data_IF_666028581182
#
_entry.id   IF_666028581182
#
_cell.length_a   1.000
_cell.length_b   1.000
_cell.length_c   1.000
_cell.angle_alpha   90.00
_cell.angle_beta   90.00
_cell.angle_gamma   90.00
#
_symmetry.space_group_name_H-M   'P 1'
#
loop_
_entity.id
_entity.type
_entity.pdbx_description
1 polymer ?
#
# COMPACT_ATOMS: atom_id res chain seq x y z
N UNK A 1 15.93 -14.33 5.06
CA UNK A 1 14.88 -15.31 4.19
C UNK A 1 14.89 -14.81 3.02
N UNK A 2 13.91 -15.44 1.79
CA UNK A 2 13.89 -15.02 0.76
C UNK A 2 13.15 -13.97 0.50
N UNK A 3 13.49 -13.14 -0.39
CA UNK A 3 12.50 -11.68 -0.75
C UNK A 3 12.31 -11.67 -1.93
N UNK A 4 10.78 -11.17 -2.51
CA UNK A 4 10.48 -11.00 -3.88
C UNK A 4 9.51 -9.69 -4.22
N UNK A 5 9.35 -9.53 -5.32
CA UNK A 5 7.76 -9.03 -5.48
C UNK A 5 6.49 -10.14 -6.14
N UNK A 6 5.57 -9.28 -5.94
CA UNK A 6 4.43 -9.92 -6.06
C UNK A 6 3.78 -11.06 -7.25
N UNK A 7 4.83 -10.35 -8.38
CA UNK A 7 4.83 -11.16 -9.76
C UNK A 7 5.46 -12.68 -9.73
N UNK A 8 6.30 -12.71 -8.44
CA UNK A 8 7.16 -13.64 -8.25
C UNK A 8 6.96 -14.88 -7.23
N UNK A 9 5.79 -14.66 -6.74
CA UNK A 9 5.03 -15.55 -5.46
C UNK A 9 3.83 -15.79 -5.54
N UNK A 10 3.99 -17.10 -5.28
CA UNK A 10 2.72 -18.19 -5.29
C UNK A 10 2.22 -17.90 -3.60
N UNK A 11 1.45 -17.22 -3.11
CA UNK A 11 1.33 -16.47 -1.84
C UNK A 11 -0.01 -17.84 -1.73
N UNK A 12 -0.54 -18.46 -2.52
CA UNK A 12 -1.23 -19.68 -2.38
C UNK A 12 -0.85 -21.03 -1.41
N UNK A 13 0.27 -21.16 -2.29
CA UNK A 13 1.37 -21.99 -1.80
C UNK A 13 2.12 -21.68 -0.63
N UNK A 14 2.08 -20.75 -0.85
CA UNK A 14 2.62 -20.47 0.78
C UNK A 14 1.98 -20.36 2.35
N UNK A 15 0.56 -19.68 1.64
CA UNK A 15 0.04 -19.74 3.01
C UNK A 15 -0.36 -21.25 3.31
N UNK A 16 -0.66 -22.46 2.12
CA UNK A 16 -0.93 -23.92 2.23
C UNK A 16 -0.11 -24.23 3.30
N UNK A 17 0.82 -23.86 2.90
CA UNK A 17 2.36 -24.44 3.97
C UNK A 17 2.05 -24.13 5.18
N UNK A 18 1.53 -23.06 5.63
CA UNK A 18 1.91 -21.70 7.07
C UNK A 18 3.01 -21.12 7.09
N UNK A 19 3.46 -20.50 5.94
CA UNK A 19 4.73 -20.13 5.79
C UNK A 19 4.27 -18.45 5.84
N UNK A 20 4.90 -17.21 7.30
CA UNK A 20 4.36 -16.04 7.33
C UNK A 20 5.04 -15.48 6.29
N UNK A 21 4.03 -14.79 5.64
CA UNK A 21 4.63 -13.66 4.46
C UNK A 21 4.70 -12.33 5.33
N UNK A 22 5.76 -11.28 4.63
CA UNK A 22 6.32 -10.31 5.71
C UNK A 22 6.22 -9.53 4.41
N UNK A 23 5.42 -8.18 4.53
CA UNK A 23 5.73 -7.06 3.27
C UNK A 23 6.51 -5.88 3.96
N UNK A 24 7.11 -5.32 3.64
CA UNK A 24 8.58 -4.72 3.65
C UNK A 24 8.94 -3.53 2.44
N UNK A 25 9.39 -2.65 3.48
CA UNK A 25 9.97 -1.70 3.18
C UNK A 25 11.11 -1.75 1.19
N UNK A 26 11.07 -1.71 0.26
CA UNK A 26 11.32 -2.01 -1.09
C UNK A 26 12.55 -1.46 -1.16
N UNK A 27 13.17 -0.53 0.10
CA UNK A 27 14.47 0.41 0.07
C UNK A 27 15.56 -0.77 0.21
N UNK A 28 16.59 -1.40 -0.25
CA UNK A 28 17.74 -2.12 0.23
C UNK A 28 18.14 -2.02 2.13
N UNK A 29 18.42 -0.84 1.88
CA UNK A 29 19.14 -0.12 3.14
C UNK A 29 18.28 0.05 4.11
N UNK A 30 17.04 0.10 4.64
CA UNK A 30 15.78 0.38 5.30
C UNK A 30 15.15 -1.04 5.54
N UNK A 31 14.14 -2.17 4.45
CA UNK A 31 14.15 -3.60 4.63
C UNK A 31 12.92 -3.69 5.90
N UNK A 32 12.26 -2.19 6.82
CA UNK A 32 11.58 -2.28 7.67
C UNK A 32 10.21 -2.75 7.49
N UNK A 33 9.71 -3.52 8.35
CA UNK A 33 8.27 -4.46 8.41
C UNK A 33 7.24 -3.37 8.10
N UNK A 34 6.51 -3.15 6.78
CA UNK A 34 5.44 -2.39 6.85
C UNK A 34 4.01 -3.25 7.26
N UNK A 35 3.66 -4.36 7.20
CA UNK A 35 2.48 -5.28 7.71
C UNK A 35 2.73 -7.15 7.38
N UNK A 36 2.40 -8.04 8.36
CA UNK A 36 2.55 -8.84 8.22
C UNK A 36 1.04 -9.10 7.02
N UNK A 37 1.49 -10.10 6.06
CA UNK A 37 0.56 -10.79 5.52
C UNK A 37 -0.69 -11.20 5.84
N UNK A 38 -2.02 -11.34 5.30
CA UNK A 38 -2.93 -12.28 5.31
C UNK A 38 -4.03 -12.15 5.16
N UNK A 39 -4.45 -13.31 4.81
CA UNK A 39 -5.44 -13.66 3.66
C UNK A 39 -6.75 -12.63 4.09
N UNK A 40 -6.93 -12.16 5.07
CA UNK A 40 -7.85 -11.24 5.17
C UNK A 40 -7.77 -9.45 4.92
N UNK A 41 -6.28 -9.61 4.79
CA UNK A 41 -6.24 -8.25 3.74
C UNK A 41 -7.33 -7.93 1.94
N UNK A 42 -7.80 -7.03 2.37
CA UNK A 42 -9.09 -6.78 1.03
C UNK A 42 -8.28 -6.74 -0.43
N UNK A 43 -8.00 -7.14 -1.69
CA UNK A 43 -7.39 -6.84 -2.54
C UNK A 43 -8.35 -5.94 -3.40
N UNK A 44 -7.92 -5.15 -4.30
CA UNK A 44 -9.03 -4.49 -4.83
C UNK A 44 -8.02 -3.23 -5.73
N UNK A 45 -8.18 -3.12 -6.61
CA UNK A 45 -8.13 -2.18 -7.88
C UNK A 45 -8.25 -0.84 -7.79
N UNK A 46 -7.90 0.32 -7.95
CA UNK A 46 -7.90 1.48 -7.74
C UNK A 46 -7.71 2.50 -8.86
N UNK A 47 -8.43 3.22 -9.73
CA UNK A 47 -8.47 3.88 -10.86
C UNK A 47 -8.23 5.06 -10.57
N UNK A 48 -6.99 6.27 -11.10
CA UNK A 48 -6.19 7.11 -11.10
C UNK A 48 -6.22 7.14 -9.69
N UNK A 49 -5.01 6.47 -9.05
CA UNK A 49 -4.40 6.31 -7.53
C UNK A 49 -3.48 7.16 -7.88
N UNK A 50 -2.85 7.75 -6.70
CA UNK A 50 -1.78 8.90 -7.22
C UNK A 50 -0.45 7.95 -7.30
N UNK A 51 0.54 8.42 -7.74
CA UNK A 51 1.94 7.39 -8.31
C UNK A 51 2.08 7.17 -6.41
N UNK A 52 2.80 6.07 -6.35
CA UNK A 52 3.56 5.55 -5.56
C UNK A 52 4.84 4.75 -6.34
N UNK A 53 5.78 4.62 -5.32
CA UNK A 53 6.95 3.63 -5.52
C UNK A 53 6.76 2.05 -6.11
N UNK A 54 7.44 1.51 -6.87
CA UNK A 54 7.48 -0.03 -7.52
C UNK A 54 8.44 -0.03 -7.34
N UNK A 55 8.51 -1.43 -6.40
CA UNK A 55 9.67 -2.11 -6.06
C UNK A 55 10.21 -3.22 -7.23
N UNK A 56 11.32 -2.95 -7.06
CA UNK A 56 12.03 -3.65 -8.79
C UNK A 56 13.22 -4.40 -8.23
N UNK A 57 12.83 -5.56 -8.23
CA UNK A 57 14.42 -6.69 -7.68
C UNK A 57 15.90 -6.21 -7.61
N UNK A 58 16.55 -6.05 -6.96
CA UNK A 58 18.11 -5.79 -6.88
C UNK A 58 18.17 -4.26 -7.43
N UNK A 59 16.84 -3.40 -7.32
CA UNK A 59 17.46 -2.03 -7.95
C UNK A 59 16.83 -1.34 -7.21
N UNK A 60 16.90 0.10 -6.71
CA UNK A 60 16.40 0.99 -6.46
C UNK A 60 14.36 1.28 -6.52
N UNK A 61 14.16 1.37 -5.92
CA UNK A 61 12.53 1.98 -6.37
C UNK A 61 12.68 2.86 -7.24
N UNK A 62 11.55 3.03 -8.23
CA UNK A 62 10.88 3.92 -8.83
C UNK A 62 9.79 4.03 -8.98
N UNK A 63 9.65 5.51 -9.08
CA UNK A 63 8.25 5.89 -9.26
C UNK A 63 7.47 5.61 -10.27
N UNK A 64 6.04 5.30 -9.64
CA UNK A 64 5.40 4.63 -10.77
C UNK A 64 3.52 5.02 -11.39
N UNK A 65 3.26 5.79 -12.38
CA UNK A 65 1.33 6.01 -12.44
C UNK A 65 0.93 5.33 -12.87
N UNK A 66 1.12 3.91 -13.27
CA UNK A 66 0.43 2.83 -13.53
C UNK A 66 -0.02 1.74 -12.97
N UNK A 67 0.45 1.98 -11.15
CA UNK A 67 -0.22 1.27 -9.80
C UNK A 67 -1.84 1.57 -9.97
N UNK A 68 -2.28 0.14 -10.30
CA UNK A 68 -3.62 0.12 -9.73
C UNK A 68 -3.96 -0.85 -8.95
N UNK A 69 -3.05 -2.03 -8.54
CA UNK A 69 -3.43 -2.85 -7.38
C UNK A 69 -3.17 -2.62 -5.91
N UNK A 70 -4.29 -2.53 -5.23
CA UNK A 70 -3.86 -2.01 -3.60
C UNK A 70 -4.41 -3.03 -2.67
N UNK A 71 -3.93 -3.01 -1.07
CA UNK A 71 -4.56 -3.65 -0.19
C UNK A 71 -5.68 -2.43 0.49
N UNK A 72 -6.52 -2.81 0.83
CA UNK A 72 -7.56 -1.82 1.80
C UNK A 72 -6.35 -2.03 3.26
N UNK A 73 -6.45 -1.41 3.99
CA UNK A 73 -5.88 -1.55 5.29
C UNK A 73 -6.92 -0.56 6.01
N UNK A 74 -8.09 -0.93 7.30
CA UNK A 74 -8.98 -0.21 7.95
C UNK A 74 -8.50 0.43 8.81
N UNK A 75 -7.46 0.38 9.43
CA UNK A 75 -6.88 0.74 10.94
C UNK A 75 -5.23 0.97 10.60
N UNK A 76 -5.17 2.35 11.10
CA UNK A 76 -3.51 2.48 11.12
C UNK A 76 -2.83 1.42 12.05
N UNK A 77 -2.95 1.06 13.18
CA UNK A 77 -2.40 0.29 13.99
C UNK A 77 -2.52 -1.33 14.00
N UNK A 78 -2.78 -1.56 12.00
CA UNK A 78 -2.85 -3.43 11.55
C UNK A 78 -1.44 -2.90 10.88
N UNK A 79 -0.48 -1.74 10.91
CA UNK A 79 0.60 -1.53 10.44
C UNK A 79 1.29 -1.78 11.12
N UNK A 80 2.72 -2.21 11.23
CA UNK A 80 3.96 -2.32 12.36
C UNK A 80 4.82 -0.86 11.88
N UNK A 81 5.04 -0.71 10.67
CA UNK A 81 5.73 1.09 10.49
C UNK A 81 5.30 1.23 9.16
N UNK A 82 4.90 2.78 9.36
CA UNK A 82 4.18 3.21 8.75
C UNK A 82 4.13 5.08 9.09
N UNK A 83 4.75 6.19 7.87
CA UNK A 83 4.71 7.60 8.52
C UNK A 83 3.02 7.50 6.97
N UNK A 84 2.65 8.56 7.50
CA UNK A 84 2.03 9.68 6.90
C UNK A 84 1.71 11.16 6.21
N UNK A 85 2.27 11.41 5.51
CA UNK A 85 2.04 12.95 4.48
C UNK A 85 1.53 13.81 5.56
N UNK A 86 1.83 14.98 5.47
CA UNK A 86 1.02 16.14 5.45
C UNK A 86 -0.23 15.91 4.57
N UNK A 87 -1.68 16.10 5.10
CA UNK A 87 -2.79 16.35 4.05
C UNK A 87 -2.35 17.30 3.05
N UNK A 88 -2.06 17.34 1.55
CA UNK A 88 -1.88 18.17 0.43
C UNK A 88 -3.04 18.06 -1.00
N UNK A 89 -3.27 19.77 -0.76
CA UNK A 89 -4.47 19.77 -1.55
C UNK A 89 -3.80 19.84 -2.95
N UNK A 90 -2.81 19.33 -2.98
CA UNK A 90 -1.80 18.98 -4.75
C UNK A 90 -2.44 17.63 -5.52
N UNK A 91 -2.87 17.04 -4.52
CA UNK A 91 -3.54 15.67 -5.37
C UNK A 91 -4.82 15.84 -6.37
N UNK A 92 -4.62 16.35 -7.61
CA UNK A 92 -5.78 16.73 -8.33
C UNK A 92 -6.52 15.97 -8.66
N UNK A 93 -6.96 14.65 -8.71
CA UNK A 93 -8.43 13.90 -8.69
C UNK A 93 -7.98 12.50 -7.53
N UNK A 94 -9.52 12.59 -7.13
CA UNK A 94 -9.94 11.50 -6.31
C UNK A 94 -10.00 10.37 -7.00
N UNK A 95 -9.08 8.88 -6.27
CA UNK A 95 -9.62 7.85 -7.11
C UNK A 95 -10.76 6.74 -6.95
N UNK A 96 -10.83 6.22 -7.92
CA UNK A 96 -12.09 5.64 -8.13
C UNK A 96 -11.77 3.71 -7.86
N UNK A 97 -12.14 3.52 -6.92
CA UNK A 97 -12.41 1.77 -5.92
C UNK A 97 -12.87 1.09 -7.10
N UNK A 98 -12.41 -0.13 -8.53
CA UNK A 98 -12.81 -0.70 -9.01
C UNK A 98 -13.78 -1.49 -9.24
N UNK A 99 -14.43 -2.05 -7.91
CA UNK A 99 -15.26 -2.69 -7.31
C UNK A 99 -16.23 -2.42 -7.74
N UNK A 100 -16.73 -1.19 -7.24
CA UNK A 100 -18.33 -0.56 -7.74
C UNK A 100 -17.94 0.91 -8.60
N UNK A 101 -17.24 1.02 -9.06
CA UNK A 101 -16.75 1.83 -10.43
C UNK A 101 -17.69 3.42 -9.85
N UNK A 102 -18.48 3.59 -8.59
CA UNK A 102 -18.91 4.77 -8.34
C UNK A 102 -18.07 4.85 -7.07
N UNK A 103 -17.81 4.37 -6.26
CA UNK A 103 -16.81 4.89 -5.24
C UNK A 103 -15.81 5.37 -5.09
N UNK A 104 -15.68 6.61 -5.16
CA UNK A 104 -14.74 7.90 -5.28
C UNK A 104 -14.30 7.79 -3.73
N UNK A 105 -12.89 8.27 -3.35
CA UNK A 105 -12.01 8.14 -1.91
C UNK A 105 -11.60 9.61 -2.31
N UNK A 106 -11.64 10.62 -1.04
CA UNK A 106 -10.52 11.63 -1.26
C UNK A 106 -9.62 11.35 -0.49
N UNK A 107 -8.59 11.78 -1.24
CA UNK A 107 -7.47 11.49 -0.63
C UNK A 107 -6.62 12.58 0.42
N UNK A 108 -6.33 12.05 1.74
CA UNK A 108 -6.15 12.88 2.58
C UNK A 108 -4.48 12.83 2.85
N UNK A 109 -3.94 11.69 2.69
CA UNK A 109 -2.50 11.66 3.10
C UNK A 109 -1.37 10.82 2.12
N UNK A 110 -0.35 10.71 2.27
CA UNK A 110 0.69 9.51 1.50
C UNK A 110 1.09 8.87 2.26
N UNK A 111 1.12 7.39 2.07
CA UNK A 111 1.35 6.59 2.79
C UNK A 111 3.27 6.58 2.77
N UNK A 112 4.15 6.41 4.03
CA UNK A 112 5.33 6.66 4.01
C UNK A 112 6.02 5.52 4.74
N UNK A 113 7.31 4.96 4.27
CA UNK A 113 7.94 4.34 5.36
C UNK A 113 8.57 5.47 6.55
N UNK A 114 8.03 4.59 7.93
CA UNK A 114 8.30 5.63 8.90
C UNK A 114 10.41 5.90 9.30
N UNK A 115 10.88 4.69 9.04
CA UNK A 115 12.39 3.99 9.12
C UNK A 115 13.26 5.20 8.52
N UNK A 116 12.64 4.93 7.17
CA UNK A 116 13.53 5.83 6.23
C UNK A 116 13.07 6.72 5.35
N UNK A 117 11.35 7.98 6.07
CA UNK A 117 10.70 8.27 5.28
C UNK A 117 11.27 8.54 3.76
N UNK A 118 10.90 7.32 2.98
CA UNK A 118 10.81 7.13 1.67
C UNK A 118 9.45 6.43 1.09
N UNK A 119 9.44 6.89 0.08
CA UNK A 119 7.62 6.49 -0.68
C UNK A 119 7.51 7.04 -1.76
N UNK A 120 6.08 7.23 -1.78
CA UNK A 120 5.07 6.96 -2.03
C UNK A 120 4.68 5.29 -1.71
N UNK A 121 4.40 4.78 -0.56
CA UNK A 121 4.19 3.49 -0.71
C UNK A 121 2.63 3.44 -0.94
N UNK A 122 1.76 4.12 -1.20
CA UNK A 122 0.64 4.34 -1.12
C UNK A 122 -0.31 5.21 -0.57
N UNK A 123 -1.55 5.03 -0.43
CA UNK A 123 -1.98 6.47 0.18
C UNK A 123 -3.37 6.13 1.50
N UNK A 124 -3.62 7.09 2.19
CA UNK A 124 -4.97 7.08 2.81
C UNK A 124 -6.26 8.11 2.16
N UNK A 125 -6.85 7.87 2.40
CA UNK A 125 -7.83 8.88 2.65
C UNK A 125 -9.46 8.28 2.79
N UNK A 126 -10.40 9.28 2.67
CA UNK A 126 -11.82 9.52 3.16
C UNK A 126 -12.75 8.45 1.90
N UNK A 127 -13.56 7.73 2.08
CA UNK A 127 -14.54 7.25 1.32
C UNK A 127 -15.98 8.42 0.83
N UNK A 128 -16.00 8.64 -0.07
CA UNK A 128 -17.27 10.04 -0.52
C UNK A 128 -18.09 9.48 0.40
N UNK A 129 -19.00 10.74 0.83
CA UNK A 129 -20.48 10.29 1.49
C UNK A 129 -19.89 10.10 3.45
N UNK A 130 -18.45 9.90 3.69
CA UNK A 130 -18.12 10.08 5.02
C UNK A 130 -17.91 11.65 5.51
N UNK A 131 -17.65 11.64 6.76
CA UNK A 131 -17.07 13.16 7.21
C UNK A 131 -15.76 13.20 7.15
N UNK A 132 -15.11 14.16 6.92
CA UNK A 132 -13.24 14.43 7.10
C UNK A 132 -13.50 14.15 7.98
N UNK A 133 -13.00 13.47 8.79
CA UNK A 133 -12.70 12.93 9.96
C UNK A 133 -11.27 12.25 10.03
N UNK A 134 -10.44 12.11 10.48
CA UNK A 134 -9.48 10.82 10.54
C UNK A 134 -9.77 9.70 11.19
N UNK A 135 -10.48 9.87 12.11
CA UNK A 135 -11.62 8.41 11.86
C UNK A 135 -12.17 7.33 10.88
N UNK A 136 -12.17 7.91 9.72
CA UNK A 136 -13.01 7.80 8.71
C UNK A 136 -11.56 7.25 7.53
N UNK A 137 -10.59 7.77 7.61
CA UNK A 137 -9.14 7.21 7.00
C UNK A 137 -9.59 5.57 6.81
N UNK A 138 -9.40 5.24 5.64
CA UNK A 138 -9.03 4.05 5.12
C UNK A 138 -7.69 4.38 4.41
N UNK A 139 -6.87 3.46 4.39
CA UNK A 139 -5.41 3.37 3.85
C UNK A 139 -5.38 1.72 2.64
N UNK A 140 -4.74 2.71 1.73
CA UNK A 140 -4.39 1.94 0.46
C UNK A 140 -2.66 1.85 0.03
N UNK A 141 -2.29 0.40 0.32
CA UNK A 141 -1.19 -0.11 0.28
C UNK A 141 -0.75 -0.51 -1.05
N UNK A 142 -0.18 0.40 -2.05
CA UNK A 142 0.21 -0.49 -3.38
C UNK A 142 0.75 -1.62 -3.09
N UNK A 143 0.17 -3.08 -3.63
CA UNK A 143 0.89 -4.15 -3.64
C UNK A 143 2.54 -4.23 -4.55
N UNK A 144 2.74 -3.52 -5.57
CA UNK A 144 3.94 -3.35 -5.69
C UNK A 144 4.33 -2.17 -5.49
N UNK A 145 4.53 -1.66 -4.54
CA UNK A 145 5.30 -0.31 -3.84
C UNK A 145 5.99 -1.65 -2.28
N UNK A 146 5.83 -3.05 -2.23
CA UNK A 146 6.10 -3.60 -1.02
C UNK A 146 7.50 -4.79 -1.48
N UNK A 147 8.34 -5.54 -0.83
CA UNK A 147 8.81 -6.68 -0.98
C UNK A 147 8.10 -7.74 0.14
N UNK A 148 8.10 -9.14 -0.80
CA UNK A 148 7.58 -9.49 -0.18
C UNK A 148 8.67 -10.71 0.80
N UNK A 149 8.41 -10.84 1.76
CA UNK A 149 10.17 -11.75 2.53
C UNK A 149 8.92 -12.85 3.50
N UNK A 150 9.26 -14.08 2.87
CA UNK A 150 8.81 -15.63 3.01
C UNK A 150 9.82 -16.79 3.50
#
# INVERSE_FOLDING_TARGET
MPSTTIEHLDIENLLSENKPIILRCPFKECNTRIIPYSNKLIHLQIHNAPNAIRAVPDNSPELSDKLINFYQINDVWDFDNIGVSRPSSEISQDPIISHDNESTIHIERLIVCSECDRGPLGFAGIPNGKETDHKNLVYFLSRDSVIYDY
#
